data_IF_963907214518
#
_entry.id   IF_963907214518
#
_cell.length_a   1.000
_cell.length_b   1.000
_cell.length_c   1.000
_cell.angle_alpha   90.00
_cell.angle_beta   90.00
_cell.angle_gamma   90.00
#
_symmetry.space_group_name_H-M   'P 1'
#
loop_
_entity.id
_entity.type
_entity.pdbx_description
1 polymer ?
#
# COMPACT_ATOMS: atom_id res chain seq x y z
N UNK A 1 13.51 22.38 -17.44
CA UNK A 1 12.53 21.64 -17.79
C UNK A 1 11.09 21.57 -17.57
N UNK A 2 10.04 22.22 -18.36
CA UNK A 2 8.94 22.36 -17.72
C UNK A 2 8.20 20.65 -17.56
N UNK A 3 7.76 20.92 -16.22
CA UNK A 3 6.94 19.27 -15.73
C UNK A 3 6.11 19.03 -16.34
N UNK A 4 5.34 18.01 -17.50
CA UNK A 4 4.64 17.35 -17.46
C UNK A 4 3.34 17.26 -16.77
N UNK A 5 2.30 18.18 -17.59
CA UNK A 5 1.29 18.69 -17.15
C UNK A 5 0.57 17.31 -15.84
N UNK A 6 0.76 16.08 -16.40
CA UNK A 6 0.38 15.02 -15.45
C UNK A 6 1.39 15.03 -14.36
N UNK A 7 2.76 14.78 -14.52
CA UNK A 7 3.57 15.27 -13.09
C UNK A 7 3.50 15.84 -12.18
N UNK A 8 2.90 16.94 -12.90
CA UNK A 8 2.28 18.57 -11.85
C UNK A 8 1.35 17.98 -11.01
N UNK A 9 0.11 17.41 -11.81
CA UNK A 9 -1.29 16.77 -11.22
C UNK A 9 -1.01 15.96 -10.17
N UNK A 10 -0.32 14.87 -10.27
CA UNK A 10 0.53 14.11 -9.10
C UNK A 10 1.04 14.73 -7.96
N UNK A 11 1.92 15.37 -8.52
CA UNK A 11 2.76 15.92 -7.36
C UNK A 11 1.77 17.01 -6.55
N UNK A 12 0.52 18.15 -7.41
CA UNK A 12 -0.14 18.46 -6.70
C UNK A 12 -1.56 17.82 -6.08
N UNK A 13 -1.38 16.55 -5.92
CA UNK A 13 -2.50 15.51 -5.30
C UNK A 13 -1.76 15.11 -4.04
N UNK A 14 -0.40 14.77 -4.13
CA UNK A 14 0.64 14.41 -2.75
C UNK A 14 0.52 15.28 -1.95
N UNK A 15 1.03 16.55 -2.58
CA UNK A 15 0.88 17.89 -1.50
C UNK A 15 -0.26 18.79 -0.96
N UNK A 16 -1.14 18.55 -1.55
CA UNK A 16 -2.56 19.32 -1.65
C UNK A 16 -3.57 19.02 -0.12
N UNK A 17 -3.39 19.66 0.69
CA UNK A 17 -4.42 19.23 2.11
C UNK A 17 -5.70 18.74 1.54
N UNK A 18 -6.32 18.40 2.39
CA UNK A 18 -7.88 17.47 1.82
C UNK A 18 -9.04 18.90 2.24
N UNK A 19 -8.76 19.63 2.67
CA UNK A 19 -9.82 20.70 2.51
C UNK A 19 -8.66 21.76 2.63
N UNK A 20 -8.88 22.69 2.17
CA UNK A 20 -8.65 24.47 1.83
C UNK A 20 -9.60 24.71 3.39
N UNK A 21 -10.63 25.01 3.59
CA UNK A 21 -12.14 25.14 3.94
C UNK A 21 -12.20 25.03 5.71
N UNK A 22 -11.90 23.53 6.49
CA UNK A 22 -11.51 23.64 7.29
C UNK A 22 -11.06 24.58 8.33
N UNK A 23 -11.33 25.22 9.61
CA UNK A 23 -10.51 25.75 10.71
C UNK A 23 -10.03 25.10 11.31
N UNK A 24 -9.76 23.70 11.08
CA UNK A 24 -8.71 22.60 11.56
C UNK A 24 -7.49 23.20 11.36
N UNK A 25 -5.95 23.76 12.34
CA UNK A 25 -4.89 24.26 11.87
C UNK A 25 -4.18 22.44 11.70
N UNK A 26 -4.24 21.61 10.94
CA UNK A 26 -4.05 19.98 11.12
C UNK A 26 -4.30 20.08 9.33
N UNK A 27 -3.37 20.00 8.37
CA UNK A 27 -3.40 19.67 6.88
C UNK A 27 -3.58 18.51 6.71
N UNK A 28 -4.82 17.33 7.11
CA UNK A 28 -4.71 16.14 7.24
C UNK A 28 -4.30 15.69 5.18
N UNK A 29 -3.42 14.82 4.93
CA UNK A 29 -3.04 14.90 3.27
C UNK A 29 -3.71 13.76 2.78
N UNK A 30 -4.13 13.93 2.15
CA UNK A 30 -5.13 13.30 1.00
C UNK A 30 -4.82 11.60 1.08
N UNK A 31 -3.56 12.15 0.26
CA UNK A 31 -3.07 10.47 0.36
C UNK A 31 -3.32 9.36 1.52
N UNK A 32 -2.37 9.33 2.83
CA UNK A 32 -3.22 8.43 3.78
C UNK A 32 -4.59 8.04 4.16
N UNK A 33 -5.11 9.20 3.96
CA UNK A 33 -7.01 9.25 3.92
C UNK A 33 -7.56 8.35 2.58
N UNK A 34 -7.24 8.31 1.63
CA UNK A 34 -7.68 7.24 0.88
C UNK A 34 -6.91 5.70 1.00
N UNK A 35 -5.59 5.53 1.37
CA UNK A 35 -5.09 4.40 1.60
C UNK A 35 -6.19 3.89 2.82
N UNK A 36 -5.81 4.63 4.22
CA UNK A 36 -6.72 4.29 5.44
C UNK A 36 -8.04 3.68 4.91
N UNK A 37 -8.86 4.34 4.08
CA UNK A 37 -10.25 3.91 3.47
C UNK A 37 -10.48 2.37 2.68
N UNK A 38 -9.13 2.55 1.84
CA UNK A 38 -8.99 1.36 1.32
C UNK A 38 -8.62 0.12 2.12
N UNK A 39 -7.89 0.12 2.99
CA UNK A 39 -7.50 -1.03 4.10
C UNK A 39 -8.41 -1.07 4.78
N UNK A 40 -9.45 -0.13 4.88
CA UNK A 40 -10.76 -0.47 5.96
C UNK A 40 -11.68 -1.46 5.07
N UNK A 41 -12.08 -1.56 3.94
CA UNK A 41 -12.78 -2.37 2.84
C UNK A 41 -12.12 -3.38 2.65
N UNK A 42 -10.57 -2.98 2.54
CA UNK A 42 -10.14 -4.72 2.33
C UNK A 42 -9.57 -5.28 3.63
N UNK A 43 -9.88 -4.77 4.86
CA UNK A 43 -9.73 -5.51 5.87
C UNK A 43 -11.17 -6.12 6.81
N UNK A 44 -12.45 -5.58 6.11
CA UNK A 44 -14.11 -5.73 6.16
C UNK A 44 -13.62 -6.83 5.08
N UNK A 45 -13.62 -6.85 3.93
CA UNK A 45 -13.51 -8.23 3.25
C UNK A 45 -12.80 -9.50 3.43
N UNK A 46 -11.40 -8.87 4.56
CA UNK A 46 -10.73 -10.59 4.79
C UNK A 46 -11.77 -11.06 6.37
N UNK A 47 -12.86 -10.51 6.78
CA UNK A 47 -13.06 -10.55 7.93
C UNK A 47 -14.29 -11.02 7.92
N UNK A 48 -14.63 -10.74 6.93
CA UNK A 48 -16.87 -10.96 6.39
C UNK A 48 -17.15 -12.31 7.02
N UNK A 49 -15.88 -13.20 6.72
CA UNK A 49 -16.65 -14.64 7.24
C UNK A 49 -15.82 -14.94 8.12
N UNK A 50 -15.31 -14.14 8.85
CA UNK A 50 -14.70 -14.83 10.40
C UNK A 50 -15.31 -14.23 11.47
N UNK A 51 -15.50 -15.55 12.58
CA UNK A 51 -15.83 -14.60 13.99
C UNK A 51 -15.00 -13.49 14.28
N UNK A 52 -15.72 -12.62 14.35
CA UNK A 52 -15.27 -11.18 14.93
C UNK A 52 -14.73 -11.10 16.36
N UNK A 53 -13.32 -10.88 16.08
CA UNK A 53 -12.82 -10.78 17.62
C UNK A 53 -13.15 -9.51 18.56
N UNK A 54 -12.60 -9.61 19.55
CA UNK A 54 -12.82 -8.14 20.19
C UNK A 54 -12.12 -6.88 19.21
N UNK A 55 -12.80 -5.54 19.98
CA UNK A 55 -12.42 -4.39 18.97
C UNK A 55 -11.22 -4.14 19.09
N UNK A 56 -10.40 -4.19 20.27
CA UNK A 56 -9.10 -3.87 19.84
C UNK A 56 -8.21 -4.76 19.15
N UNK A 57 -8.53 -5.97 19.35
CA UNK A 57 -7.82 -6.73 18.37
C UNK A 57 -7.86 -6.62 16.93
N UNK A 58 -9.15 -6.13 16.58
CA UNK A 58 -9.10 -6.05 15.38
C UNK A 58 -8.52 -4.62 14.63
N UNK A 59 -9.06 -3.87 15.61
CA UNK A 59 -8.22 -2.39 14.91
C UNK A 59 -6.78 -2.60 15.22
N UNK A 60 -6.06 -3.77 15.97
CA UNK A 60 -4.65 -4.17 15.65
C UNK A 60 -4.41 -4.52 14.63
N UNK A 61 -5.15 -5.56 14.50
CA UNK A 61 -5.23 -6.38 12.53
C UNK A 61 -5.35 -5.45 11.49
N UNK A 62 -6.75 -4.14 11.69
CA UNK A 62 -5.93 -3.27 10.61
C UNK A 62 -4.83 -2.40 10.37
N UNK A 63 -4.37 -1.87 11.74
CA UNK A 63 -3.61 -1.17 11.90
C UNK A 63 -2.20 -1.57 11.42
N UNK A 64 -2.05 -3.24 11.41
CA UNK A 64 -0.97 -3.63 11.33
C UNK A 64 -1.13 -3.74 9.96
N UNK A 65 -2.28 -3.53 9.03
CA UNK A 65 -2.06 -4.11 7.92
C UNK A 65 -1.60 -2.90 6.70
N UNK A 66 -2.14 -1.56 7.54
CA UNK A 66 -2.40 -0.59 7.10
C UNK A 66 -0.54 -0.13 7.49
N UNK A 67 0.43 -0.35 8.39
CA UNK A 67 1.55 0.14 8.81
C UNK A 67 2.62 -0.79 8.38
N UNK A 68 2.45 -1.75 8.35
CA UNK A 68 3.43 -2.66 7.70
C UNK A 68 4.42 -2.29 7.03
N UNK A 69 4.11 -1.84 6.40
CA UNK A 69 4.88 -1.64 4.87
C UNK A 69 6.00 -0.41 5.67
N UNK A 70 5.88 0.80 5.91
CA UNK A 70 6.51 1.45 6.99
C UNK A 70 7.28 1.48 8.20
N UNK A 71 6.60 0.15 8.56
CA UNK A 71 7.35 -0.44 9.75
C UNK A 71 8.26 -1.07 9.17
N UNK A 72 8.29 -2.33 8.42
CA UNK A 72 8.88 -3.38 8.02
C UNK A 72 10.67 -2.62 7.58
N UNK A 73 9.96 -1.03 6.37
CA UNK A 73 11.28 -0.33 6.28
C UNK A 73 12.33 0.25 7.14
N UNK A 74 10.67 0.69 8.06
CA UNK A 74 11.96 1.35 9.13
C UNK A 74 12.97 0.44 9.76
N UNK A 75 12.43 -0.40 10.75
CA UNK A 75 13.05 -1.55 11.09
C UNK A 75 14.23 -2.08 10.73
N UNK A 76 14.32 -2.44 8.97
CA UNK A 76 15.62 -2.77 8.26
C UNK A 76 16.32 -1.62 8.30
N UNK A 77 16.23 -0.55 7.84
CA UNK A 77 16.68 0.82 7.95
C UNK A 77 17.17 1.39 9.52
N UNK A 78 16.93 0.38 10.26
CA UNK A 78 17.14 1.25 11.60
C UNK A 78 16.90 2.39 12.34
N UNK A 79 15.75 3.03 11.22
CA UNK A 79 14.93 4.10 11.38
C UNK A 79 13.46 3.58 12.47
N UNK A 80 13.13 5.07 13.32
CA UNK A 80 12.02 5.02 13.73
C UNK A 80 10.80 4.49 12.80
N UNK A 81 9.60 3.78 12.85
CA UNK A 81 8.36 3.90 12.12
C UNK A 81 7.59 5.13 12.03
N UNK A 82 7.03 5.59 11.27
CA UNK A 82 6.33 6.86 11.01
C UNK A 82 5.37 6.87 11.97
N UNK A 83 4.47 5.72 12.76
CA UNK A 83 3.24 6.20 13.57
C UNK A 83 3.54 6.40 15.18
N UNK A 84 5.84 6.20 15.47
CA UNK A 84 6.23 6.75 16.31
C UNK A 84 6.44 8.25 16.35
N UNK A 85 6.84 8.97 15.21
CA UNK A 85 7.77 9.84 15.48
C UNK A 85 6.72 11.12 14.46
N UNK A 86 5.41 10.35 13.99
CA UNK A 86 4.39 11.52 13.29
C UNK A 86 3.16 11.38 13.86
N UNK A 87 2.48 12.86 14.07
CA UNK A 87 1.08 12.23 14.99
C UNK A 87 -0.21 12.03 13.47
N UNK A 88 0.81 11.95 12.70
CA UNK A 88 -0.56 11.61 11.44
C UNK A 88 -0.95 10.46 10.78
N UNK A 89 -0.08 9.76 11.17
CA UNK A 89 -1.09 7.97 11.13
C UNK A 89 -2.03 7.73 12.23
N UNK A 90 -1.67 8.65 13.14
CA UNK A 90 -2.84 8.18 14.59
C UNK A 90 -4.15 9.16 14.70
N UNK A 91 -3.82 10.36 13.77
CA UNK A 91 -4.88 11.29 13.29
C UNK A 91 -5.70 10.17 11.93
N UNK A 92 -5.29 9.56 11.31
CA UNK A 92 -5.84 9.33 9.89
C UNK A 92 -6.37 7.67 10.40
N UNK A 93 -5.37 6.70 10.54
CA UNK A 93 -5.77 5.50 10.42
C UNK A 93 -7.09 5.14 11.86
N UNK A 94 -6.40 5.10 12.93
CA UNK A 94 -8.03 4.69 14.13
C UNK A 94 -9.54 5.52 13.93
N UNK A 95 -9.49 7.09 13.66
CA UNK A 95 -10.14 7.41 12.82
C UNK A 95 -11.10 6.90 12.02
N UNK A 96 -10.57 6.52 10.70
CA UNK A 96 -11.04 5.76 9.84
C UNK A 96 -11.20 4.37 10.11
N UNK A 97 -10.58 3.89 10.58
CA UNK A 97 -11.43 2.27 11.85
C UNK A 97 -12.34 2.64 12.58
N UNK A 98 -12.36 4.12 12.93
CA UNK A 98 -13.81 3.74 14.13
C UNK A 98 -15.53 4.16 13.22
N UNK A 99 -15.01 5.27 12.45
CA UNK A 99 -16.11 5.31 11.52
C UNK A 99 -16.23 4.52 10.47
N UNK A 100 -15.58 3.50 10.21
CA UNK A 100 -15.80 2.70 8.83
C UNK A 100 -16.10 1.60 8.99
N UNK A 101 -15.11 0.69 10.54
CA UNK A 101 -15.60 -0.54 10.97
C UNK A 101 -16.47 -0.80 11.40
N UNK A 102 -16.94 -0.52 12.81
CA UNK A 102 -17.88 -0.63 13.69
C UNK A 102 -19.09 -0.30 13.62
N UNK A 103 -18.88 0.50 12.56
CA UNK A 103 -20.55 1.77 12.07
C UNK A 103 -21.39 0.45 11.02
N UNK A 104 -20.31 -0.55 10.47
CA UNK A 104 -20.55 -1.53 9.37
C UNK A 104 -20.40 -0.52 7.86
N UNK A 105 -20.01 0.92 7.99
CA UNK A 105 -19.84 1.45 6.41
C UNK A 105 -18.98 0.70 5.59
N UNK A 106 -17.87 -0.16 5.84
CA UNK A 106 -16.78 -0.74 4.76
C UNK A 106 -17.33 -1.92 4.35
N UNK A 107 -18.09 -2.72 5.48
CA UNK A 107 -18.86 -4.20 5.36
C UNK A 107 -19.79 -3.28 3.99
N UNK A 108 -20.64 -2.69 4.58
CA UNK A 108 -22.11 -2.10 3.35
C UNK A 108 -21.27 -2.42 2.04
N UNK A 109 -20.10 -1.43 2.10
CA UNK A 109 -19.22 -1.35 0.44
C UNK A 109 -19.32 -2.37 0.13
N UNK A 110 -17.97 -3.61 1.16
CA UNK A 110 -18.08 -4.68 0.30
C UNK A 110 -19.32 -5.41 0.14
N UNK A 111 -20.43 -5.70 0.63
CA UNK A 111 -21.50 -6.03 0.00
C UNK A 111 -22.46 -5.63 -0.93
N UNK A 112 -22.78 -4.31 -1.11
CA UNK A 112 -23.14 -3.69 -2.00
C UNK A 112 -22.86 -3.00 -3.17
N UNK A 113 -21.58 -2.34 -3.35
CA UNK A 113 -20.71 -2.42 -4.23
C UNK A 113 -19.72 -3.24 -5.74
N UNK A 114 -20.63 -3.14 -6.53
CA UNK A 114 -20.01 -4.19 -7.77
C UNK A 114 -18.54 -4.50 -7.54
N UNK A 115 -17.96 -5.77 -7.22
CA UNK A 115 -16.78 -6.15 -6.94
C UNK A 115 -16.01 -5.43 -8.69
N UNK A 116 -16.38 -5.38 -9.77
CA UNK A 116 -15.93 -4.70 -10.45
C UNK A 116 -15.22 -3.39 -10.08
N UNK A 117 -15.99 -2.61 -9.62
CA UNK A 117 -15.98 -1.30 -9.48
C UNK A 117 -15.08 -1.59 -8.10
N UNK A 118 -15.13 -1.98 -6.64
CA UNK A 118 -13.74 -2.15 -6.14
C UNK A 118 -12.82 -2.79 -6.25
N UNK A 119 -12.50 -3.23 -7.38
CA UNK A 119 -11.17 -3.89 -7.58
C UNK A 119 -10.61 -3.09 -8.26
N UNK A 120 -10.94 -2.41 -9.00
CA UNK A 120 -10.08 -1.64 -10.67
C UNK A 120 -10.14 -0.54 -9.63
N UNK A 121 -11.00 0.28 -8.44
CA UNK A 121 -10.62 1.76 -8.38
C UNK A 121 -9.85 1.39 -6.75
N UNK A 122 -9.48 0.08 -6.44
CA UNK A 122 -9.12 -0.30 -4.80
C UNK A 122 -7.51 -0.43 -5.92
N UNK A 123 -7.70 -1.36 -7.15
CA UNK A 123 -5.96 -1.59 -7.49
C UNK A 123 -5.61 0.40 -8.29
N UNK A 124 -6.31 0.82 -8.41
CA UNK A 124 -5.68 2.28 -8.48
C UNK A 124 -5.16 3.24 -7.28
N UNK A 125 -5.84 2.96 -6.28
CA UNK A 125 -5.60 3.92 -4.95
C UNK A 125 -4.49 2.69 -4.56
N UNK A 126 -4.55 1.61 -4.67
CA UNK A 126 -2.88 0.88 -4.07
C UNK A 126 -1.93 0.88 -4.91
N UNK A 127 -2.26 1.18 -6.52
CA UNK A 127 -0.99 1.34 -7.26
C UNK A 127 -0.65 2.84 -7.02
N UNK A 128 -1.08 3.82 -6.93
CA UNK A 128 -1.04 5.05 -6.49
C UNK A 128 -0.03 4.85 -4.89
N UNK A 129 -0.82 4.75 -3.99
CA UNK A 129 -0.11 4.53 -2.52
C UNK A 129 1.43 3.70 -2.63
N UNK A 130 1.42 2.66 -3.66
CA UNK A 130 2.53 1.50 -3.35
C UNK A 130 3.73 2.38 -4.20
N UNK A 131 2.84 3.43 -5.31
CA UNK A 131 4.23 3.57 -6.37
C UNK A 131 5.44 4.98 -5.15
N UNK A 132 4.51 5.63 -4.09
CA UNK A 132 4.55 7.08 -3.59
C UNK A 132 5.75 6.41 -2.40
N UNK A 133 5.68 4.94 -2.02
CA UNK A 133 5.57 4.36 -0.86
C UNK A 133 7.48 4.19 -1.33
N UNK A 134 7.29 3.61 -2.68
CA UNK A 134 8.69 3.14 -3.11
C UNK A 134 9.63 4.39 -3.54
N UNK A 135 8.86 5.44 -4.22
CA UNK A 135 9.63 6.51 -4.15
C UNK A 135 9.88 7.44 -3.33
N UNK A 136 9.55 7.34 -1.59
CA UNK A 136 10.22 7.15 -0.72
C UNK A 136 11.43 6.32 -0.04
N UNK A 137 11.63 5.36 -0.77
CA UNK A 137 12.99 4.55 0.09
C UNK A 137 13.87 5.10 0.14
N UNK A 138 14.05 5.91 -1.44
CA UNK A 138 15.59 6.51 -1.47
C UNK A 138 15.39 7.72 -0.41
N UNK A 139 14.95 8.56 0.44
CA UNK A 139 15.09 9.53 0.98
C UNK A 139 14.71 8.61 2.71
N UNK A 140 14.22 7.37 3.09
CA UNK A 140 14.64 6.67 3.82
C UNK A 140 15.99 5.91 3.85
N UNK A 141 16.35 5.72 2.67
CA UNK A 141 18.20 5.36 2.46
C UNK A 141 19.02 6.05 3.10
N UNK A 142 18.93 6.95 2.30
CA UNK A 142 19.61 8.60 2.95
C UNK A 142 19.62 8.62 4.55
N UNK A 143 18.51 9.14 5.14
CA UNK A 143 17.96 9.19 6.69
C UNK A 143 18.42 7.91 7.32
N UNK A 144 18.56 6.84 6.88
CA UNK A 144 19.40 5.42 7.68
C UNK A 144 20.78 5.93 8.39
N UNK A 145 21.00 6.78 6.96
CA UNK A 145 22.76 6.87 7.80
C UNK A 145 23.76 5.79 7.13
N UNK A 146 22.93 4.43 6.83
CA UNK A 146 24.11 3.13 6.16
C UNK A 146 24.09 3.82 4.89
N UNK A 147 23.81 4.18 4.19
CA UNK A 147 24.13 4.24 2.63
C UNK A 147 24.49 6.02 2.43
N UNK A 148 25.81 5.96 1.72
CA UNK A 148 25.94 6.91 1.34
C UNK A 148 24.66 7.94 0.28
N UNK A 149 24.20 9.35 0.40
CA UNK A 149 23.75 10.14 0.06
C UNK A 149 24.22 10.12 -1.52
N UNK A 150 25.41 10.09 -1.91
CA UNK A 150 25.85 10.07 -3.67
C UNK A 150 26.66 9.32 -4.08
N UNK A 151 26.60 7.38 -3.28
CA UNK A 151 27.31 6.84 -3.44
C UNK A 151 26.71 5.48 -4.54
N UNK A 152 26.94 4.97 -5.29
CA UNK A 152 26.78 3.93 -6.38
C UNK A 152 26.36 2.62 -5.19
N UNK A 153 26.66 2.82 -3.62
CA UNK A 153 26.61 1.78 -2.68
C UNK A 153 25.59 0.98 -2.49
N UNK A 154 24.29 1.68 -2.87
CA UNK A 154 22.78 0.86 -3.06
C UNK A 154 22.67 -0.08 -4.06
N UNK A 155 22.71 -1.03 -4.45
CA UNK A 155 22.40 -2.12 -5.27
C UNK A 155 20.98 -1.95 -5.79
N UNK A 156 20.95 -2.29 -7.05
CA UNK A 156 19.87 -2.80 -7.65
C UNK A 156 18.86 -3.54 -6.73
N UNK A 157 19.30 -4.63 -6.14
CA UNK A 157 18.90 -5.62 -5.16
C UNK A 157 18.36 -5.25 -3.91
N UNK A 158 18.85 -4.61 -3.40
CA UNK A 158 18.80 -3.71 -2.01
C UNK A 158 16.99 -2.77 -2.41
N UNK A 159 17.23 -2.42 -3.90
CA UNK A 159 16.20 -1.36 -3.85
C UNK A 159 14.49 -2.87 -3.95
N UNK A 160 15.17 -3.56 -4.96
CA UNK A 160 13.90 -4.49 -4.95
C UNK A 160 13.76 -5.32 -3.77
N UNK A 161 14.50 -5.42 -3.23
CA UNK A 161 14.25 -5.86 -1.44
C UNK A 161 13.38 -5.20 -1.04
N UNK A 162 13.68 -4.18 -0.49
CA UNK A 162 13.34 -3.08 -0.02
C UNK A 162 11.43 -2.62 -0.33
N UNK A 163 11.71 -2.41 -1.58
CA UNK A 163 10.09 -2.50 -2.46
C UNK A 163 9.02 -3.28 -2.22
N UNK A 164 9.68 -4.79 -1.94
CA UNK A 164 8.86 -5.86 -1.99
C UNK A 164 8.46 -5.92 -0.86
N UNK A 165 9.26 -5.64 0.03
CA UNK A 165 8.92 -5.63 2.33
C UNK A 165 7.83 -4.66 2.20
N UNK A 166 8.13 -3.34 1.60
CA UNK A 166 7.63 -1.98 1.83
C UNK A 166 6.28 -2.26 1.15
N UNK A 167 6.01 -2.96 0.38
CA UNK A 167 4.67 -3.08 -0.26
C UNK A 167 3.41 -4.27 0.07
N UNK A 168 4.68 -5.74 0.53
CA UNK A 168 3.67 -7.06 0.89
C UNK A 168 3.91 -7.33 2.05
N UNK A 169 4.61 -6.59 3.05
CA UNK A 169 4.47 -7.17 4.67
C UNK A 169 3.07 -7.55 4.94
N UNK A 170 2.34 -6.22 4.67
CA UNK A 170 1.00 -6.01 5.48
C UNK A 170 0.20 -7.37 5.00
N UNK A 171 0.19 -7.47 3.94
CA UNK A 171 -0.68 -9.03 3.50
C UNK A 171 -0.08 -9.90 3.86
N UNK A 172 1.47 -9.88 4.15
CA UNK A 172 2.02 -11.11 4.67
C UNK A 172 1.68 -11.54 6.45
N UNK A 173 1.99 -10.24 6.59
CA UNK A 173 1.90 -10.34 8.27
C UNK A 173 0.32 -10.47 8.93
N UNK A 174 -0.53 -10.26 8.27
CA UNK A 174 -1.96 -10.65 8.42
C UNK A 174 -2.09 -12.28 7.97
N UNK A 175 -2.00 -12.51 6.92
CA UNK A 175 -2.01 -13.84 6.23
C UNK A 175 -0.82 -14.81 7.56
N UNK A 176 0.29 -14.14 7.74
CA UNK A 176 0.92 -15.32 8.70
C UNK A 176 0.73 -15.45 10.19
N UNK A 177 -0.21 -14.37 10.79
CA UNK A 177 -0.79 -14.06 12.31
C UNK A 177 -2.39 -14.40 12.20
N UNK A 178 -2.65 -14.71 10.99
CA UNK A 178 -3.82 -14.90 11.08
C UNK A 178 -4.58 -13.84 11.48
N UNK A 179 -4.55 -12.67 11.64
CA UNK A 179 -4.45 -10.57 12.34
C UNK A 179 -6.04 -10.93 12.07
N UNK A 180 -7.15 -11.57 10.86
CA UNK A 180 -8.22 -11.21 10.53
C UNK A 180 -9.21 -11.70 11.41
N UNK A 181 -8.80 -12.73 12.58
CA UNK A 181 -9.57 -14.57 12.75
C UNK A 181 -9.52 -13.79 14.30
N UNK A 182 -10.61 -14.59 15.09
CA UNK A 182 -11.15 -14.20 16.42
C UNK A 182 -9.40 -15.24 17.07
N UNK A 183 -8.64 -15.55 16.85
CA UNK A 183 -7.79 -16.69 17.27
C UNK A 183 -6.47 -16.45 16.55
N UNK A 184 -4.92 -15.46 17.28
CA UNK A 184 -4.00 -16.17 16.63
C UNK A 184 -3.49 -17.38 16.05
N UNK A 185 -2.84 -17.47 15.11
CA UNK A 185 -2.39 -18.86 14.66
C UNK A 185 -1.56 -18.42 13.36
N UNK A 186 -0.40 -19.14 13.93
CA UNK A 186 0.82 -19.03 12.85
C UNK A 186 0.35 -20.00 11.08
N UNK A 187 0.31 -19.15 9.84
CA UNK A 187 -0.43 -19.96 8.75
C UNK A 187 0.78 -19.72 7.89
N UNK A 188 0.84 -20.62 6.78
CA UNK A 188 1.38 -20.29 5.48
C UNK A 188 0.87 -19.13 4.82
N UNK A 189 1.89 -17.73 4.89
CA UNK A 189 1.73 -16.38 4.12
C UNK A 189 0.97 -17.00 2.49
N UNK A 190 0.40 -15.39 2.46
CA UNK A 190 -0.81 -16.25 1.22
C UNK A 190 0.14 -16.12 -0.24
N UNK A 191 1.82 -15.39 -0.31
CA UNK A 191 2.21 -15.63 -1.23
C UNK A 191 2.95 -16.69 -1.13
N UNK A 192 3.18 -17.72 -0.20
CA UNK A 192 3.79 -19.34 -0.57
C UNK A 192 2.73 -20.20 0.07
N UNK A 193 1.25 -20.22 -0.66
CA UNK A 193 0.40 -20.90 -0.16
C UNK A 193 0.50 -21.79 -1.91
N UNK A 194 0.32 -22.91 -1.90
CA UNK A 194 -0.04 -23.86 -3.10
C UNK A 194 -0.75 -23.65 -4.11
N UNK A 195 -0.85 -23.27 -5.04
CA UNK A 195 -1.64 -23.07 -6.33
C UNK A 195 -2.36 -21.48 -6.67
N UNK A 196 -1.31 -20.68 -5.78
CA UNK A 196 -1.70 -19.01 -5.89
C UNK A 196 -0.77 -18.48 -7.00
N UNK A 197 -0.06 -19.05 -7.73
CA UNK A 197 0.27 -18.69 -8.71
C UNK A 197 0.98 -17.25 -9.10
N UNK A 198 1.82 -17.07 -10.17
CA UNK A 198 2.71 -15.70 -10.52
C UNK A 198 1.42 -14.81 -9.94
N UNK A 199 0.05 -14.89 -10.35
CA UNK A 199 -1.43 -13.29 -10.34
C UNK A 199 -1.15 -13.41 -8.85
N UNK A 200 -1.41 -14.49 -8.21
CA UNK A 200 -1.42 -14.51 -6.34
C UNK A 200 -0.42 -13.45 -5.95
N UNK A 201 0.77 -14.12 -6.59
CA UNK A 201 1.87 -13.42 -6.04
C UNK A 201 2.44 -11.75 -6.79
N UNK A 202 1.87 -11.35 -7.51
CA UNK A 202 1.61 -10.60 -8.33
C UNK A 202 2.00 -9.44 -7.86
N UNK A 203 1.75 -9.09 -6.54
CA UNK A 203 1.96 -7.56 -5.71
C UNK A 203 3.31 -7.60 -5.39
N UNK A 204 4.13 -8.84 -5.14
CA UNK A 204 5.50 -8.99 -4.75
C UNK A 204 6.33 -8.56 -6.22
N UNK A 205 5.91 -9.38 -7.10
CA UNK A 205 6.78 -9.09 -8.30
C UNK A 205 6.43 -7.74 -8.73
N UNK A 206 5.09 -7.01 -8.79
CA UNK A 206 5.13 -5.92 -9.39
C UNK A 206 5.68 -4.61 -8.62
N UNK A 207 6.26 -5.04 -7.51
CA UNK A 207 6.99 -4.26 -6.18
C UNK A 207 8.49 -4.26 -6.58
N UNK A 208 9.06 -5.54 -6.97
CA UNK A 208 10.15 -5.91 -7.21
C UNK A 208 10.45 -4.78 -8.11
N UNK A 209 9.59 -5.11 -9.77
CA UNK A 209 10.10 -4.87 -10.42
C UNK A 209 10.04 -3.42 -10.47
N UNK A 210 9.08 -2.99 -9.96
CA UNK A 210 8.20 -1.14 -9.95
C UNK A 210 9.92 -0.52 -8.99
N UNK A 211 10.09 -1.23 -7.99
CA UNK A 211 11.67 -0.82 -7.01
C UNK A 211 12.72 -0.64 -7.86
N UNK A 212 12.85 -1.48 -9.14
CA UNK A 212 13.89 -2.02 -9.70
C UNK A 212 14.45 -0.93 -11.30
N UNK A 213 12.91 -0.69 -11.57
CA UNK A 213 12.59 0.50 -12.75
C UNK A 213 13.12 1.98 -12.17
N UNK A 214 12.22 1.71 -10.84
CA UNK A 214 12.64 3.27 -10.11
C UNK A 214 14.00 3.65 -9.65
N UNK A 215 14.89 2.26 -9.21
CA UNK A 215 16.54 2.51 -9.26
C UNK A 215 17.13 2.63 -10.30
N UNK A 216 16.87 1.93 -11.20
CA UNK A 216 17.60 2.55 -12.79
C UNK A 216 17.24 4.14 -13.46
N UNK A 217 16.25 4.53 -12.63
CA UNK A 217 15.67 5.96 -13.63
C UNK A 217 16.32 7.05 -12.74
N UNK A 218 17.00 6.66 -11.68
CA UNK A 218 17.42 7.45 -10.54
C UNK A 218 18.88 7.91 -10.79
N UNK A 219 19.22 6.60 -10.98
CA UNK A 219 20.79 5.74 -10.65
C UNK A 219 21.07 6.01 -12.07
N UNK A 220 20.57 5.47 -12.98
CA UNK A 220 21.16 6.18 -14.51
C UNK A 220 20.20 7.30 -14.87
N UNK A 221 20.79 8.53 -14.73
CA UNK A 221 20.23 9.96 -14.78
C UNK A 221 19.33 10.26 -16.17
N UNK A 222 18.62 9.17 -16.29
CA UNK A 222 17.39 9.18 -17.28
C UNK A 222 16.38 9.80 -17.02
N UNK A 223 16.08 10.46 -15.75
CA UNK A 223 15.02 11.09 -15.96
C UNK A 223 14.84 11.90 -14.29
N UNK A 224 14.62 13.04 -14.13
CA UNK A 224 14.56 13.52 -12.59
C UNK A 224 13.95 12.72 -11.54
N UNK A 225 13.81 12.97 -10.49
CA UNK A 225 13.41 12.34 -9.24
C UNK A 225 11.32 12.29 -9.47
N UNK A 226 10.99 13.41 -9.65
CA UNK A 226 9.52 13.57 -9.87
C UNK A 226 8.72 12.45 -11.18
N UNK A 227 9.22 12.54 -12.30
CA UNK A 227 8.97 11.59 -13.60
C UNK A 227 8.93 10.30 -13.23
N UNK A 228 9.95 10.03 -12.41
CA UNK A 228 10.31 8.45 -11.90
C UNK A 228 9.57 7.86 -11.31
N UNK A 229 8.87 8.95 -10.72
CA UNK A 229 7.94 8.67 -9.41
C UNK A 229 6.35 8.44 -10.37
N UNK A 230 6.07 9.39 -11.09
CA UNK A 230 4.74 9.55 -12.51
C UNK A 230 5.01 7.61 -12.67
N UNK A 231 6.32 7.17 -13.25
CA UNK A 231 6.76 6.32 -14.00
C UNK A 231 6.37 5.01 -13.26
N UNK A 232 6.78 5.26 -11.89
CA UNK A 232 6.15 3.96 -10.80
C UNK A 232 4.97 3.53 -10.42
N UNK A 233 4.61 5.06 -10.33
CA UNK A 233 2.86 5.00 -9.84
C UNK A 233 2.24 4.64 -10.81
N UNK A 234 2.59 4.91 -12.06
CA UNK A 234 1.60 4.29 -13.31
C UNK A 234 2.02 2.97 -13.63
N UNK A 235 2.65 2.36 -13.49
CA UNK A 235 3.50 0.72 -13.68
C UNK A 235 2.67 -0.12 -12.46
N UNK A 236 2.11 0.36 -11.15
CA UNK A 236 1.89 -0.20 -10.57
C UNK A 236 0.69 -0.42 -10.64
N UNK A 237 0.06 1.23 -10.96
CA UNK A 237 -1.49 1.32 -10.89
C UNK A 237 -1.75 0.43 -12.41
N UNK A 238 -1.45 -0.02 -13.58
CA UNK A 238 -1.62 -0.34 -14.74
C UNK A 238 -1.52 -2.00 -14.40
N UNK A 239 -0.74 -2.71 -13.85
CA UNK A 239 -0.87 -4.35 -13.60
C UNK A 239 -1.40 -4.44 -12.64
N UNK A 240 -1.74 -3.78 -11.68
CA UNK A 240 -2.65 -4.13 -10.87
C UNK A 240 -4.40 -3.79 -10.64
N UNK A 241 -4.36 -2.87 -11.80
CA UNK A 241 -5.90 -3.03 -12.67
C UNK A 241 -5.89 -4.42 -13.75
N UNK A 242 -4.84 -4.55 -14.11
CA UNK A 242 -4.60 -5.61 -15.37
C UNK A 242 -4.91 -7.00 -14.25
N UNK A 243 -4.37 -7.00 -13.28
CA UNK A 243 -4.39 -8.30 -12.32
C UNK A 243 -6.15 -8.17 -11.72
N UNK A 244 -6.41 -7.07 -11.75
CA UNK A 244 -7.98 -7.18 -11.04
C UNK A 244 -8.66 -7.53 -12.31
N UNK A 245 -8.93 -6.84 -13.40
CA UNK A 245 -9.60 -7.29 -14.44
C UNK A 245 -9.45 -8.53 -14.93
N UNK A 246 -8.21 -9.10 -14.89
CA UNK A 246 -8.28 -10.80 -14.83
C UNK A 246 -8.74 -11.28 -13.96
N UNK A 247 -8.87 -11.38 -12.61
CA UNK A 247 -9.35 -11.73 -11.65
C UNK A 247 -10.86 -11.58 -11.96
N UNK A 248 -11.56 -11.03 -11.95
CA UNK A 248 -13.10 -10.70 -12.74
C UNK A 248 -12.96 -11.81 -14.11
N UNK A 249 -12.69 -11.92 -15.03
CA UNK A 249 -12.95 -12.61 -16.21
C UNK A 249 -12.70 -14.04 -16.27
N UNK A 250 -12.23 -14.45 -14.78
CA UNK A 250 -11.92 -16.01 -14.25
C UNK A 250 -12.40 -16.10 -13.52
N UNK A 251 -13.47 -15.39 -12.54
CA UNK A 251 -14.40 -15.67 -12.28
C UNK A 251 -15.81 -15.65 -12.27
N UNK A 252 -16.51 -14.89 -13.84
CA UNK A 252 -17.25 -14.65 -14.57
C UNK A 252 -17.34 -16.53 -15.33
N UNK A 253 -16.26 -16.75 -15.67
CA UNK A 253 -16.10 -18.02 -16.86
C UNK A 253 -16.25 -19.01 -16.27
N UNK A 254 -15.96 -18.98 -15.08
CA UNK A 254 -16.43 -20.11 -13.71
C UNK A 254 -17.50 -20.38 -13.42
N UNK A 255 -18.69 -19.44 -13.32
CA UNK A 255 -20.05 -19.67 -12.84
C UNK A 255 -20.96 -20.17 -13.68
N UNK A 256 -19.98 -20.17 -14.98
CA UNK A 256 -20.97 -20.50 -16.57
C UNK A 256 -20.59 -21.99 -17.02
N UNK A 257 -19.59 -22.79 -16.43
CA UNK A 257 -19.81 -24.23 -16.28
C UNK A 257 -20.14 -24.77 -15.18
#
# INVERSE_FOLDING_TARGET
MSLSPLTAQISALLASPLHAALPLPLPLPRFPVLHAVRVSILWAALSRHTRRPGTLQDAFGYLVLAWAGNTTLALLLSLPPAWLVSPTPWLVYPPVYLLSIPTGLSPYIVRHCPQALLHTVGAAVDGLSRGVTIASIAGMLEASGKFHPHGHDVSAWTYTLLSTCAIASGGFLVSLFSLHEASYRLSVPSVFRSGVGVWGTMDVWAAALAGLGYWVMVSVPLMDGLAARTVCVLFLGGILILRAVRTQLVSTSSKNR
#
